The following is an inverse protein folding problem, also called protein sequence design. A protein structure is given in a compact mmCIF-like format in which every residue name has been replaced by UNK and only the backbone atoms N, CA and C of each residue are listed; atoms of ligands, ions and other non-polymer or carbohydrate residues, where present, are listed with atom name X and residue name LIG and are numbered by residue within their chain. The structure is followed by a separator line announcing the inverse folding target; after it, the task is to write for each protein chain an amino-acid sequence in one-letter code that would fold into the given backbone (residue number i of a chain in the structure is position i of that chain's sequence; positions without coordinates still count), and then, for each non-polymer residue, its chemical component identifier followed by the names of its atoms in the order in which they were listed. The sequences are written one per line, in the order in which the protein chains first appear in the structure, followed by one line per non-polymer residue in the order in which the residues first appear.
data_IF_217566446688
#
_entry.id   IF_217566446688
#
_cell.length_a   1.000
_cell.length_b   1.000
_cell.length_c   1.000
_cell.angle_alpha   90.00
_cell.angle_beta   90.00
_cell.angle_gamma   90.00
#
_symmetry.space_group_name_H-M   'P 1'
#
loop_
_entity.id
_entity.type
_entity.pdbx_description
1 polymer ?
#
# COMPACT_ATOMS: atom_id res chain seq x y z
N UNK A 1 -11.47 -1.48 18.63
CA UNK A 1 -11.60 -0.25 18.50
C UNK A 1 -13.65 -0.97 17.68
N UNK A 2 -14.56 0.10 18.38
CA UNK A 2 -15.50 0.11 17.54
C UNK A 2 -15.65 1.13 16.54
N UNK A 3 -17.18 0.75 15.55
CA UNK A 3 -16.77 1.29 14.33
C UNK A 3 -16.50 2.42 14.25
N UNK A 4 -16.78 3.53 15.03
CA UNK A 4 -16.77 5.34 15.01
C UNK A 4 -14.96 5.13 14.95
N UNK A 5 -14.30 4.69 15.42
CA UNK A 5 -12.63 5.05 14.82
C UNK A 5 -12.30 4.60 13.79
N UNK A 6 -12.16 4.36 12.69
CA UNK A 6 -12.04 3.74 11.55
C UNK A 6 -11.85 5.43 10.66
N UNK A 7 -10.83 5.36 10.29
CA UNK A 7 -10.57 6.81 8.94
C UNK A 7 -11.29 6.22 7.33
N UNK A 8 -12.51 6.42 7.47
CA UNK A 8 -13.23 5.73 6.26
C UNK A 8 -12.10 6.17 4.70
N UNK A 9 -11.60 7.36 4.37
CA UNK A 9 -10.88 7.21 3.51
C UNK A 9 -9.90 6.81 3.36
N UNK A 10 -8.72 6.21 3.99
CA UNK A 10 -8.13 5.27 4.29
C UNK A 10 -7.80 4.10 4.21
N UNK A 11 -9.23 3.62 4.88
CA UNK A 11 -10.00 2.42 4.30
C UNK A 11 -10.21 2.13 2.84
N UNK A 12 -10.77 3.27 2.07
CA UNK A 12 -10.90 3.29 0.83
C UNK A 12 -9.74 3.33 -0.14
N UNK A 13 -8.28 4.48 0.24
CA UNK A 13 -7.57 4.17 -0.10
C UNK A 13 -6.80 2.79 -0.49
N UNK A 14 -6.67 1.97 0.74
CA UNK A 14 -5.92 1.01 0.62
C UNK A 14 -6.67 -0.25 -0.39
N UNK A 15 -7.89 -0.15 -0.39
CA UNK A 15 -9.02 -1.06 -0.88
C UNK A 15 -8.15 -0.35 -2.42
N UNK A 16 -8.38 0.54 -3.24
CA UNK A 16 -7.83 0.94 -4.81
C UNK A 16 -6.68 0.56 -4.60
N UNK A 17 -5.40 0.57 -3.47
CA UNK A 17 -4.08 0.43 -3.63
C UNK A 17 -4.08 -1.17 -3.84
N UNK A 18 -4.96 -2.13 -3.05
CA UNK A 18 -4.89 -3.65 -3.43
C UNK A 18 -5.34 -4.21 -4.34
N UNK A 19 -6.41 -3.36 -4.95
CA UNK A 19 -7.09 -3.79 -6.29
C UNK A 19 -5.96 -3.40 -7.76
N UNK A 20 -5.17 -1.63 -7.74
CA UNK A 20 -4.46 -2.04 -8.38
C UNK A 20 -3.50 -3.50 -8.23
N UNK A 21 -2.69 -3.82 -7.16
CA UNK A 21 -1.83 -4.52 -7.38
C UNK A 21 -2.42 -5.58 -7.62
N UNK A 22 -3.31 -6.29 -7.44
CA UNK A 22 -4.08 -7.56 -7.92
C UNK A 22 -4.44 -7.18 -9.75
N UNK A 23 -4.53 -6.19 -10.16
CA UNK A 23 -4.91 -5.73 -11.38
C UNK A 23 -3.34 -6.14 -12.35
N UNK A 24 -2.35 -4.97 -11.37
CA UNK A 24 -0.90 -5.06 -11.98
C UNK A 24 -0.16 -6.30 -12.62
N UNK A 25 -0.46 -7.22 -11.09
CA UNK A 25 -0.22 -8.53 -11.49
C UNK A 25 -0.74 -9.75 -12.14
N UNK A 26 -2.05 -9.54 -12.51
CA UNK A 26 -2.57 -10.29 -13.32
C UNK A 26 -1.79 -10.32 -14.85
N UNK A 27 -1.57 -9.03 -14.72
CA UNK A 27 -1.03 -8.74 -16.60
C UNK A 27 0.47 -8.79 -16.59
N UNK A 28 1.16 -8.82 -15.18
CA UNK A 28 2.71 -8.78 -15.09
C UNK A 28 3.20 -10.09 -16.03
N UNK A 29 4.31 -10.28 -15.99
CA UNK A 29 5.07 -10.93 -16.64
C UNK A 29 5.12 -11.39 -18.40
N UNK A 30 3.41 -11.23 -19.05
CA UNK A 30 3.49 -11.38 -19.97
C UNK A 30 2.74 -10.71 -21.06
N UNK A 31 2.23 -9.37 -20.33
CA UNK A 31 2.06 -8.36 -20.96
C UNK A 31 2.57 -6.86 -20.76
N UNK A 32 4.04 -6.81 -21.19
CA UNK A 32 4.88 -6.24 -21.45
C UNK A 32 4.96 -4.45 -21.41
N UNK A 33 4.18 -3.89 -22.12
CA UNK A 33 4.11 -2.87 -22.86
C UNK A 33 3.60 -1.79 -21.82
N UNK A 34 2.50 -2.25 -21.12
CA UNK A 34 1.88 -1.50 -19.68
C UNK A 34 3.12 -1.25 -18.53
N UNK A 35 4.41 -2.07 -18.42
CA UNK A 35 4.95 -1.72 -17.16
C UNK A 35 5.86 -1.17 -17.45
N UNK A 36 6.54 -1.21 -19.16
CA UNK A 36 7.38 -0.04 -19.37
C UNK A 36 7.17 1.26 -19.91
N UNK A 37 8.33 2.18 -19.37
CA UNK A 37 7.91 4.11 -19.29
C UNK A 37 7.86 4.46 -20.91
N UNK A 38 6.67 5.50 -20.78
CA UNK A 38 6.49 5.77 -21.96
C UNK A 38 7.98 6.66 -22.70
N UNK A 39 8.57 6.43 -23.97
CA UNK A 39 9.71 6.56 -24.32
C UNK A 39 10.63 5.68 -23.74
N UNK A 40 10.66 4.54 -22.79
CA UNK A 40 11.85 3.37 -22.55
C UNK A 40 12.37 3.36 -23.39
N UNK A 41 13.80 2.74 -23.51
CA UNK A 41 14.44 2.18 -24.44
C UNK A 41 13.81 0.69 -24.88
N UNK A 42 13.90 0.10 -26.22
CA UNK A 42 13.92 1.04 -27.47
C UNK A 42 12.48 1.67 -27.61
N UNK A 43 12.81 3.44 -28.04
CA UNK A 43 11.85 4.48 -27.60
C UNK A 43 10.66 4.23 -28.96
N UNK A 44 10.95 3.32 -30.23
CA UNK A 44 10.10 2.75 -30.99
C UNK A 44 8.90 1.47 -30.56
N UNK A 45 9.24 1.78 -29.86
CA UNK A 45 8.43 0.06 -28.96
C UNK A 45 7.59 0.79 -27.70
N UNK A 46 8.10 1.71 -27.09
CA UNK A 46 7.48 2.55 -26.08
C UNK A 46 6.98 3.88 -26.28
N UNK A 47 5.85 3.45 -27.07
CA UNK A 47 4.98 4.69 -27.00
C UNK A 47 2.85 4.59 -27.45
N UNK A 48 2.85 3.66 -26.39
CA UNK A 48 1.71 3.39 -26.08
C UNK A 48 1.40 4.06 -25.19
N UNK A 49 -0.34 5.01 -24.78
CA UNK A 49 -1.06 5.89 -24.00
C UNK A 49 -0.81 5.42 -22.46
N UNK A 50 -1.26 4.16 -22.46
CA UNK A 50 -1.50 3.00 -21.43
C UNK A 50 0.06 3.70 -20.28
N UNK A 51 0.79 3.95 -20.72
CA UNK A 51 2.45 4.03 -20.26
C UNK A 51 2.15 5.53 -19.76
N UNK A 52 1.19 6.43 -20.35
CA UNK A 52 1.19 7.78 -19.78
C UNK A 52 0.39 7.76 -18.17
N UNK A 53 0.66 8.92 -17.41
CA UNK A 53 0.38 9.36 -16.47
C UNK A 53 -1.74 9.81 -16.96
N UNK A 54 -2.37 9.65 -16.45
CA UNK A 54 -2.74 8.68 -15.26
C UNK A 54 -2.91 7.88 -15.54
N UNK A 55 -3.10 6.99 -16.40
CA UNK A 55 -3.61 6.11 -16.80
C UNK A 55 -2.43 4.01 -16.13
N UNK A 56 -0.84 4.64 -16.46
CA UNK A 56 -0.39 4.47 -16.06
C UNK A 56 -0.30 3.46 -14.10
N UNK A 57 -1.26 4.37 -13.27
CA UNK A 57 -1.16 4.06 -12.12
C UNK A 57 -1.75 2.29 -11.81
N UNK A 58 -2.60 2.09 -12.93
CA UNK A 58 -3.09 0.98 -12.80
C UNK A 58 -2.32 -0.37 -13.05
N UNK A 59 -1.07 0.11 -13.62
CA UNK A 59 0.60 -0.95 -13.41
C UNK A 59 1.64 -0.70 -12.57
N UNK A 60 1.35 0.17 -11.53
CA UNK A 60 2.29 0.50 -10.44
C UNK A 60 1.72 0.03 -9.21
N UNK A 61 2.35 -1.85 -9.26
CA UNK A 61 1.94 -2.34 -8.26
C UNK A 61 3.17 -2.36 -7.10
N UNK A 62 4.34 -1.57 -7.76
CA UNK A 62 5.57 -1.23 -6.68
C UNK A 62 5.27 0.32 -6.00
N UNK A 63 4.56 1.16 -6.63
CA UNK A 63 3.64 2.49 -6.14
C UNK A 63 2.58 2.06 -5.35
N UNK A 64 1.73 1.03 -5.28
CA UNK A 64 1.56 0.56 -4.21
C UNK A 64 1.47 0.26 -3.06
N UNK A 65 2.42 -0.69 -2.91
CA UNK A 65 3.47 -1.19 -1.65
C UNK A 65 4.25 0.39 -1.06
N UNK A 66 4.60 1.51 -1.77
CA UNK A 66 4.80 2.34 -0.96
C UNK A 66 3.87 3.18 -0.55
N UNK A 67 2.66 3.15 -1.09
CA UNK A 67 1.50 3.73 -0.50
C UNK A 67 1.13 2.99 0.44
N UNK A 68 0.75 1.88 0.85
CA UNK A 68 0.91 0.99 1.92
C UNK A 68 1.20 1.43 2.96
N UNK A 69 2.41 1.33 2.95
CA UNK A 69 3.86 1.67 4.28
C UNK A 69 3.68 3.18 4.64
N UNK A 70 2.85 4.27 3.85
CA UNK A 70 2.46 5.09 4.40
C UNK A 70 1.28 5.33 4.72
N UNK A 71 0.46 4.66 4.30
CA UNK A 71 -1.09 4.46 4.82
C UNK A 71 -0.90 3.59 6.21
N UNK A 72 -0.19 2.68 6.83
CA UNK A 72 0.15 1.58 7.46
C UNK A 72 0.37 2.85 8.84
N UNK A 73 1.48 3.48 8.56
CA UNK A 73 2.56 4.28 9.53
C UNK A 73 0.99 5.07 10.30
N UNK A 74 0.33 5.78 9.16
CA UNK A 74 -0.57 6.55 9.99
C UNK A 74 -1.95 5.90 10.73
N UNK A 75 -2.66 5.04 9.54
CA UNK A 75 -3.30 4.13 10.55
C UNK A 75 -3.22 4.27 12.42
N UNK A 76 -1.59 3.15 12.38
CA UNK A 76 -1.41 2.71 13.59
C UNK A 76 -1.20 3.80 14.12
N UNK A 77 -0.76 5.01 13.88
CA UNK A 77 -0.52 6.43 14.64
C UNK A 77 -1.72 6.84 15.62
N UNK A 78 -2.15 7.04 14.77
CA UNK A 78 -3.74 7.73 15.11
C UNK A 78 -4.44 6.44 16.27
N UNK A 79 -4.43 5.24 15.99
CA UNK A 79 -5.18 4.81 17.06
C UNK A 79 -4.15 5.09 18.65
N UNK A 80 -2.78 5.30 18.65
CA UNK A 80 -1.78 5.29 19.75
C UNK A 80 -1.87 6.60 20.33
N UNK A 81 -1.89 7.47 19.45
CA UNK A 81 -1.98 9.38 19.73
C UNK A 81 -3.07 9.11 20.25
N UNK A 82 -3.89 9.38 20.16
CA UNK A 82 -5.39 9.36 20.81
C UNK A 82 -5.82 8.85 21.85
N UNK A 83 -4.80 7.82 22.62
CA UNK A 83 -4.21 7.58 23.90
C UNK A 83 -3.19 7.94 24.67
N UNK A 84 -2.55 8.99 24.13
CA UNK A 84 -1.18 9.49 24.65
C UNK A 84 -1.31 10.14 26.26
N UNK A 85 -2.15 10.82 26.20
CA UNK A 85 -2.27 11.51 27.57
C UNK A 85 -3.07 10.67 28.63
N UNK A 86 -3.24 9.43 28.18
CA UNK A 86 -4.48 8.68 28.89
C UNK A 86 -3.19 7.64 30.18
N UNK A 87 -3.31 7.02 30.96
CA UNK A 87 -2.56 6.09 31.55
C UNK A 87 -3.09 4.73 30.96
N UNK A 88 -3.35 4.63 29.95
CA UNK A 88 -3.75 3.13 29.14
C UNK A 88 -2.44 3.36 27.87
N UNK A 89 -1.99 4.41 27.78
CA UNK A 89 -0.53 4.52 26.34
C UNK A 89 0.10 3.25 26.51
N UNK A 90 0.88 3.65 27.17
CA UNK A 90 1.90 1.87 27.63
C UNK A 90 1.71 0.74 27.15
N UNK A 91 0.30 0.24 27.96
CA UNK A 91 -0.56 -1.05 27.60
C UNK A 91 -1.34 -0.81 26.42
N UNK A 92 -1.33 -0.01 25.93
CA UNK A 92 -2.08 -0.04 24.19
C UNK A 92 -0.83 -0.21 23.39
N UNK A 93 0.12 0.60 23.41
CA UNK A 93 1.20 0.13 22.45
C UNK A 93 2.04 -1.28 22.79
N UNK A 94 1.87 -2.11 24.17
CA UNK A 94 1.95 -3.39 24.18
C UNK A 94 1.60 -4.29 23.31
N UNK A 95 -0.27 -3.80 24.05
CA UNK A 95 -0.85 -4.14 22.79
C UNK A 95 -0.98 -4.28 21.41
N UNK A 96 -0.59 -3.13 20.85
CA UNK A 96 -0.66 -3.14 19.12
C UNK A 96 0.79 -3.70 18.65
N UNK A 97 2.14 -3.79 19.95
CA UNK A 97 3.07 -4.52 19.35
C UNK A 97 2.56 -6.35 19.04
N UNK A 98 2.03 -6.98 20.55
CA UNK A 98 1.92 -8.10 20.62
C UNK A 98 0.91 -8.69 19.42
N UNK A 99 -0.47 -7.93 19.36
CA UNK A 99 -1.40 -8.48 17.97
C UNK A 99 -0.92 -8.62 16.86
N UNK A 100 -0.05 -7.23 16.88
CA UNK A 100 0.28 -7.00 15.65
C UNK A 100 1.06 -8.34 14.68
N UNK A 101 2.10 -8.73 15.86
CA UNK A 101 2.87 -10.18 15.21
C UNK A 101 1.85 -11.11 14.66
N UNK A 102 0.70 -11.38 15.46
CA UNK A 102 0.06 -12.45 15.41
C UNK A 102 -1.35 -12.45 14.14
N UNK A 103 -1.18 -10.79 13.78
CA UNK A 103 -2.32 -10.60 13.23
C UNK A 103 -1.66 -10.20 11.53
N UNK A 104 -0.65 -10.43 11.54
CA UNK A 104 0.37 -10.15 9.87
C UNK A 104 0.66 -12.01 9.60
N UNK A 105 1.03 -12.53 10.49
CA UNK A 105 1.87 -13.68 10.28
C UNK A 105 1.13 -15.08 10.01
N UNK A 106 -0.56 -15.19 10.95
CA UNK A 106 -1.53 -15.89 11.32
C UNK A 106 -2.12 -16.17 9.91
N UNK A 107 -2.41 -14.95 9.14
CA UNK A 107 -3.46 -15.62 7.87
C UNK A 107 -2.20 -15.70 6.37
N UNK A 108 -1.06 -15.15 6.56
CA UNK A 108 0.17 -15.48 5.63
C UNK A 108 0.33 -16.58 5.93
N UNK A 109 0.51 -17.69 7.50
CA UNK A 109 0.65 -19.06 7.98
C UNK A 109 -0.39 -19.39 6.68
N UNK A 110 -1.36 -19.17 7.28
CA UNK A 110 -2.56 -20.18 6.37
C UNK A 110 -2.83 -20.10 4.82
N UNK A 111 -2.63 -19.15 4.24
CA UNK A 111 -2.05 -19.03 3.13
C UNK A 111 -0.77 -19.78 2.64
N UNK A 112 0.20 -19.66 2.93
CA UNK A 112 1.35 -20.61 2.59
C UNK A 112 1.20 -21.76 3.19
N UNK A 113 0.76 -22.09 3.74
CA UNK A 113 0.48 -24.01 4.06
C UNK A 113 -0.84 -24.40 3.24
N UNK A 114 -1.65 -23.68 2.31
CA UNK A 114 -2.23 -23.81 1.33
C UNK A 114 -1.66 -23.58 0.06
N UNK A 115 -0.96 -22.92 -0.15
CA UNK A 115 -0.13 -23.09 -1.24
C UNK A 115 0.53 -23.95 -1.65
N UNK A 116 1.01 -24.27 -0.42
CA UNK A 116 2.39 -25.38 -0.32
C UNK A 116 1.73 -27.10 -0.23
N UNK A 117 0.41 -27.06 -0.03
CA UNK A 117 -0.53 -28.09 0.04
C UNK A 117 -0.79 -28.45 -1.90
N UNK A 118 -1.28 -26.89 -1.99
CA UNK A 118 -1.57 -27.01 -3.37
C UNK A 118 -0.42 -27.31 -4.86
N UNK A 119 0.72 -27.11 -4.33
CA UNK A 119 2.08 -27.41 -5.34
C UNK A 119 2.58 -28.66 -4.64
N UNK A 120 2.30 -29.66 -3.36
CA UNK A 120 2.57 -30.70 -3.18
C UNK A 120 1.36 -31.46 -4.40
N UNK A 121 0.42 -31.24 -4.29
CA UNK A 121 -0.44 -32.16 -5.69
C UNK A 121 -0.21 -31.63 -6.97
N UNK A 122 0.34 -30.63 -7.10
CA UNK A 122 1.11 -30.35 -8.44
C UNK A 122 -0.04 -29.56 -9.36
N UNK A 123 -0.99 -28.67 -8.61
CA UNK A 123 -2.12 -28.27 -8.94
C UNK A 123 -1.83 -26.67 -9.32
N UNK A 124 -0.73 -26.11 -9.69
CA UNK A 124 -0.07 -24.60 -10.45
C UNK A 124 -0.01 -25.43 -11.82
N UNK A 125 -0.69 -24.32 -12.78
CA UNK A 125 -0.11 -23.82 -14.21
C UNK A 125 0.65 -22.77 -13.94
N UNK A 126 1.70 -22.77 -13.34
CA UNK A 126 3.18 -21.48 -13.02
C UNK A 126 4.08 -21.75 -13.16
N UNK A 127 4.82 -21.74 -13.86
CA UNK A 127 6.53 -21.94 -14.28
C UNK A 127 7.26 -21.13 -13.06
N UNK A 128 7.31 -22.00 -11.52
CA UNK A 128 8.66 -20.97 -10.80
C UNK A 128 9.72 -21.19 -10.79
N UNK A 129 10.55 -20.52 -10.55
CA UNK A 129 12.06 -20.64 -10.59
C UNK A 129 12.43 -21.19 -9.40
N UNK A 130 13.17 -22.41 -9.75
CA UNK A 130 13.34 -23.43 -8.94
C UNK A 130 14.59 -23.32 -8.11
N UNK A 131 14.89 -21.94 -7.55
CA UNK A 131 16.10 -21.55 -7.25
C UNK A 131 15.39 -20.68 -5.82
N UNK A 132 14.11 -20.74 -5.68
CA UNK A 132 13.29 -20.29 -4.72
C UNK A 132 12.50 -21.31 -4.11
N UNK A 133 12.68 -22.64 -4.99
CA UNK A 133 12.11 -23.39 -4.31
C UNK A 133 12.70 -24.44 -3.25
N UNK A 134 14.30 -24.29 -3.30
CA UNK A 134 15.05 -25.22 -3.10
C UNK A 134 15.09 -26.47 -3.91
N UNK A 135 14.94 -26.78 -4.71
CA UNK A 135 14.65 -27.70 -6.08
C UNK A 135 13.75 -28.42 -5.33
N UNK A 136 12.74 -28.42 -4.63
CA UNK A 136 10.98 -29.08 -4.13
C UNK A 136 10.29 -29.10 -5.68
N UNK A 137 10.09 -30.65 -5.38
CA UNK A 137 9.27 -30.80 -6.80
C UNK A 137 7.98 -31.04 -6.04
N UNK A 138 6.64 -31.26 -6.83
CA UNK A 138 5.79 -31.88 -6.68
C UNK A 138 5.63 -33.60 -6.08
N UNK A 139 4.64 -33.80 -5.43
CA UNK A 139 4.84 -35.35 -4.73
C UNK A 139 6.16 -36.16 -4.42
N UNK A 140 6.88 -35.30 -3.81
CA UNK A 140 7.92 -35.54 -2.94
C UNK A 140 8.13 -35.83 -1.53
N UNK A 141 9.15 -35.95 -0.85
CA UNK A 141 8.65 -36.24 0.41
C UNK A 141 8.15 -35.12 0.78
N UNK A 142 6.93 -35.73 2.03
CA UNK A 142 6.67 -33.91 2.57
C UNK A 142 7.11 -33.67 3.76
N UNK A 143 7.53 -34.37 3.93
CA UNK A 143 9.03 -33.52 5.08
C UNK A 143 9.60 -32.58 4.22
N UNK A 144 9.72 -32.70 3.66
CA UNK A 144 10.57 -31.82 2.62
C UNK A 144 9.78 -30.39 2.70
N UNK A 145 8.79 -30.51 2.14
CA UNK A 145 7.24 -29.51 2.03
C UNK A 145 7.33 -28.93 3.06
N UNK A 146 6.92 -29.59 4.71
CA UNK A 146 7.29 -28.70 5.99
C UNK A 146 8.35 -28.10 6.31
N UNK A 147 9.36 -28.51 6.34
CA UNK A 147 10.74 -28.19 6.42
C UNK A 147 10.91 -26.98 5.42
N UNK A 148 10.63 -26.77 4.22
CA UNK A 148 11.06 -25.56 3.53
C UNK A 148 9.93 -24.12 3.98
N UNK A 149 8.54 -24.90 4.22
CA UNK A 149 7.83 -23.61 4.90
C UNK A 149 7.61 -22.97 5.87
N UNK A 150 8.25 -24.27 6.79
CA UNK A 150 9.09 -23.53 8.42
C UNK A 150 10.22 -22.50 7.89
N UNK A 151 11.20 -22.60 7.20
CA UNK A 151 12.01 -21.90 6.61
C UNK A 151 11.85 -20.69 6.05
N UNK A 152 11.11 -20.64 5.12
CA UNK A 152 10.04 -20.06 4.36
C UNK A 152 9.31 -18.74 5.37
N UNK A 153 8.58 -19.51 6.60
CA UNK A 153 8.00 -18.59 7.75
C UNK A 153 8.82 -17.60 8.39
N UNK A 154 10.00 -18.76 8.61
CA UNK A 154 11.33 -17.92 9.55
C UNK A 154 11.74 -16.72 9.05
N UNK A 155 12.05 -16.95 7.86
CA UNK A 155 12.21 -15.66 6.81
C UNK A 155 11.74 -14.82 6.62
N UNK A 156 9.88 -15.08 6.19
CA UNK A 156 9.04 -14.03 6.15
C UNK A 156 8.88 -13.52 7.61
N UNK A 157 9.44 -14.03 8.38
CA UNK A 157 9.20 -13.11 10.11
C UNK A 157 10.64 -12.44 10.42
N UNK A 158 11.67 -12.38 9.82
CA UNK A 158 13.16 -12.09 10.19
C UNK A 158 12.68 -10.70 9.75
N UNK A 159 12.73 -9.79 10.23
CA UNK A 159 12.80 -8.23 10.06
C UNK A 159 13.67 -7.68 10.01
N UNK A 160 15.08 -8.44 10.76
CA UNK A 160 16.37 -7.57 10.91
C UNK A 160 17.02 -7.88 9.44
N UNK A 161 17.55 -9.23 9.12
CA UNK A 161 18.00 -9.68 7.70
C UNK A 161 17.03 -10.55 6.98
N UNK A 162 16.25 -9.43 6.09
CA UNK A 162 15.56 -9.56 5.22
C UNK A 162 15.84 -10.66 3.89
N UNK A 163 15.80 -11.66 3.59
CA UNK A 163 15.55 -13.02 3.11
C UNK A 163 14.46 -12.62 2.02
N UNK A 164 14.52 -12.52 0.72
CA UNK A 164 13.67 -12.35 0.03
C UNK A 164 13.39 -14.12 -0.29
N UNK A 165 12.21 -14.84 0.01
CA UNK A 165 12.10 -16.19 -0.80
C UNK A 165 10.82 -15.80 -1.92
N UNK A 166 11.56 -16.33 -2.83
CA UNK A 166 9.88 -15.65 -3.95
C UNK A 166 9.16 -17.37 -4.07
N UNK A 167 8.74 -17.31 -4.78
CA UNK A 167 7.78 -18.77 -5.34
C UNK A 167 6.46 -18.65 -5.14
N UNK A 168 6.04 -19.53 -4.18
CA UNK A 168 4.51 -19.67 -4.10
C UNK A 168 3.70 -18.59 -4.01
N UNK A 169 4.07 -17.77 -3.09
CA UNK A 169 3.60 -16.03 -2.99
C UNK A 169 4.31 -15.14 -2.83
N UNK A 170 5.19 -14.73 -3.88
CA UNK A 170 5.76 -14.09 -4.30
C UNK A 170 5.23 -12.86 -3.26
N UNK A 171 4.18 -11.88 -3.60
CA UNK A 171 3.64 -10.70 -2.87
C UNK A 171 3.88 -10.73 -1.40
N UNK A 172 4.35 -12.01 -0.73
CA UNK A 172 4.20 -11.95 0.80
C UNK A 172 5.58 -11.17 1.06
N UNK A 173 6.37 -10.91 0.25
CA UNK A 173 7.62 -10.48 0.60
C UNK A 173 7.72 -8.74 1.66
N UNK A 174 6.59 -8.21 1.15
CA UNK A 174 6.32 -7.48 1.64
C UNK A 174 5.91 -6.74 3.62
N UNK A 175 5.44 -8.49 3.98
CA UNK A 175 4.57 -8.39 5.28
C UNK A 175 5.80 -8.13 6.20
N UNK A 176 7.00 -8.63 6.14
CA UNK A 176 8.43 -8.11 6.77
C UNK A 176 8.66 -6.63 7.12
N UNK A 177 8.62 -5.77 6.16
CA UNK A 177 8.67 -4.63 6.18
C UNK A 177 7.57 -4.12 7.13
N UNK A 178 6.26 -4.18 6.45
CA UNK A 178 4.85 -3.86 7.20
C UNK A 178 5.25 -4.19 9.13
N UNK A 179 5.91 -5.65 9.16
CA UNK A 179 6.51 -5.24 10.80
C UNK A 179 7.61 -4.54 10.87
N UNK A 180 8.57 -4.52 10.54
CA UNK A 180 9.18 -3.63 11.13
C UNK A 180 9.48 -2.01 10.88
N UNK A 181 8.39 -1.62 9.81
CA UNK A 181 8.18 -0.09 9.93
C UNK A 181 7.14 -0.08 11.06
N UNK A 182 6.29 -0.66 11.47
CA UNK A 182 5.12 -0.14 12.68
C UNK A 182 6.41 -0.69 13.61
N UNK A 183 7.28 -1.39 14.35
CA UNK A 183 8.13 -1.08 14.88
C UNK A 183 8.95 -0.08 15.04
N UNK A 184 9.33 0.75 14.20
CA UNK A 184 9.86 1.91 14.20
C UNK A 184 8.65 2.79 14.65
N UNK A 185 7.12 2.82 13.87
CA UNK A 185 6.44 3.79 14.82
C UNK A 185 6.14 3.55 16.03
N UNK A 186 6.17 2.51 16.47
CA UNK A 186 6.15 2.44 17.88
C UNK A 186 7.09 3.17 19.17
N UNK A 187 8.52 2.29 18.39
CA UNK A 187 9.26 3.01 19.09
C UNK A 187 9.46 4.80 19.24
N UNK A 188 9.18 5.09 18.06
CA UNK A 188 8.89 7.34 17.89
C UNK A 188 8.15 7.58 18.93
N UNK A 189 6.87 6.95 18.97
CA UNK A 189 5.57 6.79 19.46
C UNK A 189 5.43 7.07 21.25
N UNK A 190 6.22 6.14 21.60
CA UNK A 190 7.31 6.06 22.73
C UNK A 190 7.83 6.73 23.09
N UNK A 191 9.18 6.99 22.43
CA UNK A 191 9.95 7.59 22.84
C UNK A 191 9.96 9.45 23.07
N UNK A 192 8.86 9.99 21.65
CA UNK A 192 8.65 11.43 21.74
C UNK A 192 6.99 11.36 22.46
N UNK A 193 6.62 10.59 23.33
CA UNK A 193 5.58 10.46 23.95
C UNK A 193 5.74 12.01 24.96
N UNK A 194 6.81 12.37 25.38
CA UNK A 194 7.19 13.44 26.56
C UNK A 194 7.49 15.10 25.55
N UNK A 195 7.62 14.63 24.47
CA UNK A 195 8.03 15.62 23.47
C UNK A 195 6.59 16.65 23.17
N UNK A 196 7.42 17.93 23.65
CA UNK A 196 6.04 19.37 23.36
C UNK A 196 5.48 18.36 21.55
N UNK A 197 4.23 18.97 21.06
CA UNK A 197 3.81 18.85 20.02
C UNK A 197 4.75 19.33 18.60
N UNK A 198 4.92 20.63 19.08
CA UNK A 198 5.64 21.47 18.09
C UNK A 198 7.31 20.58 17.64
N UNK A 199 7.94 20.20 18.42
CA UNK A 199 9.50 19.90 18.07
C UNK A 199 9.06 18.37 17.55
N UNK A 200 7.99 17.49 17.67
CA UNK A 200 7.68 16.09 17.12
C UNK A 200 7.19 16.94 15.59
N UNK A 201 6.35 17.56 15.45
CA UNK A 201 6.57 17.92 14.48
C UNK A 201 7.69 18.61 13.30
N UNK A 202 8.53 18.90 13.93
CA UNK A 202 9.64 19.19 13.14
C UNK A 202 10.39 18.43 12.95
N UNK A 203 10.80 17.16 13.78
CA UNK A 203 11.80 16.18 14.50
C UNK A 203 11.11 14.69 13.41
N UNK A 204 10.12 14.43 13.20
CA UNK A 204 9.26 13.74 12.54
C UNK A 204 9.98 13.38 10.43
N UNK A 205 9.79 14.92 10.39
CA UNK A 205 10.20 14.83 8.92
C UNK A 205 11.89 14.93 8.39
N UNK A 206 12.20 15.37 9.69
CA UNK A 206 13.74 15.50 9.38
C UNK A 206 13.88 13.83 9.59
N UNK A 207 13.86 12.90 10.57
CA UNK A 207 14.22 11.65 10.61
C UNK A 207 13.61 10.72 9.15
N UNK A 208 12.39 11.20 8.74
CA UNK A 208 12.19 10.35 7.67
C UNK A 208 12.52 10.85 6.45
N UNK A 209 13.36 12.55 5.94
CA UNK A 209 14.06 12.91 5.11
C UNK A 209 15.50 11.87 5.05
N UNK A 210 15.71 11.78 6.46
CA UNK A 210 17.16 10.65 6.71
C UNK A 210 17.41 9.84 6.31
N UNK A 211 15.97 8.99 6.70
CA UNK A 211 15.94 7.63 6.05
C UNK A 211 15.50 7.32 4.65
N UNK A 212 14.93 8.12 3.81
CA UNK A 212 14.75 8.73 2.84
C UNK A 212 16.48 8.65 1.80
N UNK A 213 17.08 9.72 2.42
CA UNK A 213 18.62 9.93 1.94
C UNK A 213 19.51 8.83 2.44
N UNK A 214 19.32 8.13 3.28
CA UNK A 214 19.83 6.69 3.82
C UNK A 214 19.66 5.65 2.35
N UNK A 215 18.11 5.88 1.51
CA UNK A 215 17.42 4.47 0.85
C UNK A 215 16.99 3.58 1.71
N UNK A 216 16.06 4.13 2.73
CA UNK A 216 15.50 3.07 3.34
C UNK A 216 13.81 3.70 3.26
N UNK A 217 13.59 3.58 2.17
CA UNK A 217 12.16 4.06 1.56
C UNK A 217 10.87 3.96 2.51
N UNK A 218 10.67 2.64 2.67
CA UNK A 218 9.82 1.86 3.26
C UNK A 218 9.56 2.70 5.15
N UNK A 219 11.15 2.61 5.99
CA UNK A 219 11.11 3.38 7.06
C UNK A 219 10.43 4.90 6.81
N UNK A 220 11.04 5.65 5.79
CA UNK A 220 10.46 7.07 5.31
C UNK A 220 9.24 6.71 5.70
N UNK A 221 8.09 6.20 4.85
CA UNK A 221 6.98 6.18 4.56
C UNK A 221 6.21 5.88 5.77
N UNK A 222 6.32 4.83 6.77
CA UNK A 222 5.76 5.35 8.19
C UNK A 222 6.23 5.89 8.67
N UNK A 223 6.77 6.52 8.63
CA UNK A 223 7.50 8.05 9.72
C UNK A 223 6.78 8.92 9.26
N UNK A 224 6.74 9.47 8.27
CA UNK A 224 5.74 10.52 7.48
C UNK A 224 4.32 10.09 7.38
N UNK A 225 3.81 8.74 7.78
CA UNK A 225 2.32 8.45 8.18
C UNK A 225 2.54 8.91 9.60
N UNK A 226 3.03 8.59 10.44
CA UNK A 226 3.08 8.58 12.05
C UNK A 226 2.87 10.89 12.32
N UNK A 227 4.06 11.02 11.27
CA UNK A 227 3.57 13.06 10.96
C UNK A 227 2.39 13.24 10.90
N UNK A 228 1.91 13.14 9.75
CA UNK A 228 0.57 13.27 9.12
C UNK A 228 -0.78 12.61 10.05
N UNK A 229 -0.41 11.45 10.81
CA UNK A 229 -1.32 11.20 12.59
C UNK A 229 -1.11 12.31 13.02
N UNK A 230 0.34 12.94 13.38
CA UNK A 230 0.57 13.85 14.72
C UNK A 230 -0.19 15.59 14.14
N UNK A 231 0.03 15.42 13.05
CA UNK A 231 -0.78 16.90 12.12
C UNK A 231 -1.76 16.76 12.53
N UNK A 232 -2.71 15.89 11.95
CA UNK A 232 -3.99 15.76 12.35
C UNK A 232 -4.81 15.67 13.79
N UNK A 233 -3.88 15.32 14.94
CA UNK A 233 -4.41 15.37 16.12
C UNK A 233 -3.80 16.98 16.64
N UNK A 234 -2.82 17.13 16.37
CA UNK A 234 -2.44 18.98 16.29
C UNK A 234 -3.76 19.77 15.87
N UNK A 235 -4.54 19.46 14.64
CA UNK A 235 -5.20 20.37 13.90
C UNK A 235 -6.37 20.33 15.02
N UNK A 236 -6.73 18.78 14.96
CA UNK A 236 -8.33 18.54 15.66
C UNK A 236 -8.12 19.32 17.12
N UNK A 237 -7.52 19.20 17.99
CA UNK A 237 -7.05 19.53 19.16
C UNK A 237 -7.64 21.26 19.39
N UNK A 238 -6.07 21.91 18.27
CA UNK A 238 -6.53 23.47 17.64
C UNK A 238 -7.87 23.86 17.64
N UNK A 239 -8.58 23.04 16.89
CA UNK A 239 -10.00 23.67 16.41
C UNK A 239 -10.89 23.21 17.68
N UNK A 240 -10.63 22.46 18.51
CA UNK A 240 -11.75 22.11 19.54
C UNK A 240 -11.28 23.54 20.57
N UNK A 241 -9.99 23.38 20.83
CA UNK A 241 -9.85 24.83 22.06
C UNK A 241 -10.14 25.86 20.99
N UNK A 242 -10.39 26.43 20.13
CA UNK A 242 -11.26 27.73 19.08
C UNK A 242 -12.66 27.55 19.17
N UNK A 243 -13.24 26.11 19.62
CA UNK A 243 -14.76 25.99 19.70
C UNK A 243 -15.51 26.38 20.85
N UNK A 244 -14.27 26.13 21.78
CA UNK A 244 -14.86 26.31 23.36
C UNK A 244 -14.53 27.55 23.73
N UNK A 245 -13.19 28.25 23.13
CA UNK A 245 -13.46 30.02 23.63
C UNK A 245 -14.27 30.88 22.76
N UNK A 246 -14.94 30.61 21.20
CA UNK A 246 -15.86 30.78 20.47
C UNK A 246 -17.30 30.44 21.65
N UNK A 247 -17.33 29.52 22.13
CA UNK A 247 -18.66 29.24 22.97
C UNK A 247 -18.08 30.45 24.24
N UNK A 248 -17.28 30.17 25.13
CA UNK A 248 -17.14 31.23 26.31
C UNK A 248 -17.15 32.75 26.13
N UNK A 249 -17.26 33.07 24.66
CA UNK A 249 -17.03 34.61 24.29
C UNK A 249 -18.74 34.94 23.90
N UNK A 250 -19.61 34.05 23.40
CA UNK A 250 -21.11 33.81 23.36
C UNK A 250 -21.64 34.43 24.48
N UNK A 251 -21.36 33.58 25.46
CA UNK A 251 -22.11 33.73 26.68
C UNK A 251 -22.03 35.15 26.99
N UNK A 252 -21.09 35.97 27.22
CA UNK A 252 -20.30 37.37 28.19
C UNK A 252 -21.05 38.07 27.38
N UNK A 253 -21.58 38.34 25.86
CA UNK A 253 -21.73 39.63 25.47
C UNK A 253 -22.60 40.18 24.63
N UNK A 254 -23.37 41.65 24.64
CA UNK A 254 -24.70 41.78 23.77
C UNK A 254 -23.65 42.37 22.40
N UNK A 255 -23.91 42.14 21.11
CA UNK A 255 -23.33 42.40 20.11
C UNK A 255 -22.99 44.17 19.44
N UNK A 256 -22.06 44.60 19.29
CA UNK A 256 -22.22 46.02 18.77
C UNK A 256 -22.05 45.43 17.27
N UNK A 257 -22.36 46.38 16.33
CA UNK A 257 -22.37 46.66 14.98
C UNK A 257 -21.03 46.05 14.28
N UNK A 258 -21.44 45.52 13.45
CA UNK A 258 -19.78 45.51 12.41
C UNK A 258 -19.47 46.53 11.70
N UNK A 259 -18.16 46.39 11.66
CA UNK A 259 -16.97 46.85 11.23
C UNK A 259 -15.78 46.32 10.55
N UNK A 260 -15.64 47.30 9.36
CA UNK A 260 -14.88 46.88 7.82
C UNK A 260 -13.76 46.23 7.85
N UNK A 261 -13.46 46.09 9.11
CA UNK A 261 -12.01 44.94 9.89
C UNK A 261 -12.19 43.66 9.32
N UNK A 262 -13.35 43.25 9.54
CA UNK A 262 -13.72 41.92 9.57
C UNK A 262 -14.04 41.41 7.93
N UNK A 263 -14.16 42.44 7.12
CA UNK A 263 -13.73 42.53 5.56
C UNK A 263 -12.56 41.99 5.30
N UNK A 264 -11.58 42.58 5.96
CA UNK A 264 -10.13 42.67 5.02
C UNK A 264 -9.61 41.34 6.11
N UNK A 265 -10.00 40.90 6.83
CA UNK A 265 -9.31 39.74 7.53
C UNK A 265 -10.23 38.90 6.64
N UNK A 266 -11.27 38.60 6.13
CA UNK A 266 -12.16 37.29 5.46
C UNK A 266 -11.70 37.60 3.95
N UNK A 267 -10.97 38.72 3.59
CA UNK A 267 -10.07 38.77 1.99
C UNK A 267 -8.81 38.22 2.01
N UNK A 268 -8.05 38.47 3.35
CA UNK A 268 -6.45 37.36 3.33
C UNK A 268 -6.95 36.20 3.94
N UNK A 269 -7.66 35.64 4.65
CA UNK A 269 -8.17 34.50 4.74
C UNK A 269 -8.27 34.11 3.53
N UNK A 270 -9.19 34.38 2.74
CA UNK A 270 -10.08 34.10 1.39
C UNK A 270 -8.81 33.56 0.39
N UNK A 271 -7.87 34.61 0.38
CA UNK A 271 -6.51 34.36 0.10
C UNK A 271 -6.04 33.29 0.21
N UNK A 272 -5.36 33.04 1.40
CA UNK A 272 -4.72 32.04 2.27
C UNK A 272 -5.30 30.53 2.01
N UNK A 273 -6.79 30.78 1.58
CA UNK A 273 -7.85 29.35 1.57
C UNK A 273 -7.33 28.55 -0.07
N UNK A 274 -7.45 30.43 -0.90
CA UNK A 274 -7.09 29.37 -1.93
C UNK A 274 -5.63 29.17 -2.30
N UNK A 275 -4.50 29.78 -2.42
CA UNK A 275 -3.51 29.37 -1.97
C UNK A 275 -2.96 27.76 -1.31
N UNK A 276 -3.67 27.45 -0.10
CA UNK A 276 -3.41 25.92 0.60
C UNK A 276 -4.22 25.34 -0.44
N UNK A 277 -5.40 25.49 -1.00
CA UNK A 277 -6.37 24.78 -2.22
C UNK A 277 -4.86 24.29 -3.44
N UNK A 278 -4.54 25.14 -3.56
CA UNK A 278 -3.11 25.21 -5.04
C UNK A 278 -2.51 24.45 -4.58
N UNK A 279 -1.79 24.56 -3.42
CA UNK A 279 -0.51 23.44 -2.76
C UNK A 279 -1.07 22.48 -2.87
N UNK A 280 -2.67 22.17 -2.25
CA UNK A 280 -2.50 20.90 -1.94
C UNK A 280 -3.18 20.20 -3.52
N UNK A 281 -3.38 20.79 -4.29
CA UNK A 281 -3.50 20.17 -5.64
C UNK A 281 -2.67 19.83 -6.29
N UNK A 282 -1.24 21.13 -6.51
CA UNK A 282 0.20 20.69 -7.00
C UNK A 282 0.43 19.52 -6.19
N UNK A 283 0.80 19.16 -4.86
CA UNK A 283 0.88 18.12 -4.12
C UNK A 283 0.58 17.07 -4.68
N UNK A 284 -0.63 16.94 -4.70
CA UNK A 284 -1.87 15.75 -5.19
C UNK A 284 -1.43 15.20 -7.15
N UNK A 285 -0.86 15.97 -7.53
CA UNK A 285 -0.94 15.88 -8.98
C UNK A 285 0.71 15.74 -9.34
N UNK A 286 2.08 16.02 -8.52
CA UNK A 286 2.92 15.49 -8.61
C UNK A 286 3.11 14.35 -7.91
N UNK A 287 2.38 14.17 -7.06
CA UNK A 287 2.35 12.90 -6.03
C UNK A 287 2.08 11.86 -6.71
N UNK A 288 0.83 11.99 -7.24
CA UNK A 288 0.17 10.74 -8.58
C UNK A 288 1.25 10.52 -9.72
N UNK A 289 2.11 11.76 -10.42
CA UNK A 289 3.44 11.67 -11.13
C UNK A 289 4.41 10.74 -11.25
N UNK A 290 4.97 11.27 -9.89
CA UNK A 290 5.97 10.21 -9.39
C UNK A 290 5.54 8.55 -8.87
N UNK A 291 4.45 8.27 -8.52
CA UNK A 291 3.41 7.19 -8.44
C UNK A 291 3.60 6.50 -9.79
N UNK A 292 3.45 6.77 -11.06
CA UNK A 292 3.90 6.29 -12.26
C UNK A 292 4.68 6.37 -12.45
N UNK A 293 5.66 6.49 -12.01
CA UNK A 293 7.18 5.74 -12.45
C UNK A 293 7.50 4.50 -12.63
N UNK A 294 8.40 4.35 -13.49
CA UNK A 294 8.51 2.80 -14.04
C UNK A 294 9.85 2.31 -13.33
N UNK A 295 9.77 1.19 -13.44
CA UNK A 295 10.74 0.51 -13.28
C UNK A 295 11.81 -0.28 -14.11
N UNK A 296 12.27 0.65 -15.28
CA UNK A 296 12.80 0.43 -16.12
C UNK A 296 14.47 0.56 -16.31
N UNK A 297 14.85 0.58 -15.22
CA UNK A 297 16.47 -0.01 -14.68
C UNK A 297 17.12 1.23 -14.95
N UNK A 298 16.72 2.24 -15.91
CA UNK A 298 17.06 3.81 -15.88
C UNK A 298 16.17 4.51 -15.52
N UNK A 299 15.92 6.29 -15.71
CA UNK A 299 15.25 7.30 -15.47
C UNK A 299 14.45 7.07 -17.34
N UNK A 300 13.34 7.45 -17.11
CA UNK A 300 12.69 7.43 -18.67
C UNK A 300 12.82 9.04 -18.77
N UNK A 301 13.07 9.40 -19.90
CA UNK A 301 12.67 10.72 -21.02
C UNK A 301 11.83 11.93 -19.58
N UNK A 302 10.79 11.24 -19.53
CA UNK A 302 9.65 12.53 -18.42
C UNK A 302 10.24 12.14 -17.23
N UNK A 303 11.23 12.19 -16.57
CA UNK A 303 11.76 11.80 -15.27
C UNK A 303 13.13 12.19 -15.16
N UNK A 304 13.94 12.31 -16.41
CA UNK A 304 15.13 12.74 -16.13
C UNK A 304 15.65 14.11 -15.36
N UNK A 305 14.82 14.89 -14.92
CA UNK A 305 14.40 16.34 -13.84
C UNK A 305 14.90 15.46 -12.56
N UNK A 306 14.47 14.46 -12.09
CA UNK A 306 14.64 13.75 -10.98
C UNK A 306 16.10 13.78 -10.93
N UNK A 307 16.95 13.12 -11.79
CA UNK A 307 18.23 13.06 -11.79
C UNK A 307 19.38 14.16 -11.44
N UNK A 308 18.95 15.32 -11.12
CA UNK A 308 18.98 16.61 -11.09
C UNK A 308 19.03 17.01 -8.88
N UNK A 309 18.26 16.07 -8.66
CA UNK A 309 17.25 16.22 -7.42
C UNK A 309 18.06 15.29 -6.38
N UNK A 310 18.83 14.12 -7.20
CA UNK A 310 18.76 12.87 -6.33
C UNK A 310 20.20 12.71 -5.52
N UNK A 311 20.10 12.05 -4.53
CA UNK A 311 21.07 11.91 -3.45
C UNK A 311 22.43 11.39 -3.99
N UNK A 312 22.99 11.61 -3.92
CA UNK A 312 24.68 11.08 -4.33
C UNK A 312 24.39 9.65 -3.61
N UNK A 313 24.29 9.16 -2.70
CA UNK A 313 24.00 8.01 -2.20
C UNK A 313 23.15 7.10 -2.90
N UNK A 314 22.30 7.08 -3.82
CA UNK A 314 21.51 6.31 -4.71
C UNK A 314 22.14 6.47 -5.96
N UNK A 315 23.19 6.79 -6.02
CA UNK A 315 24.07 7.02 -7.63
C UNK A 315 24.42 5.49 -7.85
N UNK A 316 24.23 5.16 -9.12
CA UNK A 316 23.84 3.64 -9.56
C UNK A 316 23.63 2.34 -9.02
N UNK A 317 22.17 2.98 -7.92
CA UNK A 317 21.29 2.00 -7.69
C UNK A 317 19.93 1.74 -7.91
N UNK A 318 19.89 1.75 -8.84
CA UNK A 318 18.45 1.70 -9.54
C UNK A 318 16.78 1.23 -8.63
N UNK A 319 17.97 -0.17 -8.09
CA UNK A 319 16.50 -0.59 -6.92
C UNK A 319 15.84 0.60 -6.22
N UNK A 320 17.20 1.12 -5.23
CA UNK A 320 17.10 1.90 -4.18
C UNK A 320 15.86 3.24 -4.79
N UNK A 321 16.84 3.57 -5.99
CA UNK A 321 16.13 5.06 -6.75
C UNK A 321 15.13 5.40 -6.63
N UNK A 322 14.20 3.90 -7.58
CA UNK A 322 13.06 4.34 -7.89
C UNK A 322 11.87 4.25 -6.49
N UNK A 323 12.27 2.82 -5.69
CA UNK A 323 11.58 3.15 -4.74
C UNK A 323 11.57 4.31 -3.79
N UNK A 324 12.33 5.01 -3.91
CA UNK A 324 12.50 6.41 -3.23
C UNK A 324 11.88 7.48 -3.63
N UNK A 325 11.85 7.52 -4.55
CA UNK A 325 11.01 8.75 -6.02
C UNK A 325 8.95 7.95 -5.33
N UNK A 326 8.87 7.04 -5.65
CA UNK A 326 7.32 6.49 -5.37
C UNK A 326 7.22 6.12 -4.37
N UNK A 327 7.77 6.27 -2.92
CA UNK A 327 8.03 6.98 -2.00
C UNK A 327 7.60 8.02 -1.42
N UNK A 328 8.34 8.88 -1.76
CA UNK A 328 8.35 10.77 -1.98
C UNK A 328 6.58 11.09 -3.07
N UNK A 329 6.51 10.00 -3.67
CA UNK A 329 5.15 10.24 -4.43
C UNK A 329 3.85 10.30 -3.37
N UNK A 330 4.12 8.59 -2.95
CA UNK A 330 3.00 8.54 -2.00
C UNK A 330 2.50 9.12 -0.77
N UNK A 331 3.69 9.41 -0.16
CA UNK A 331 3.76 10.41 1.02
C UNK A 331 3.05 11.56 0.91
N UNK A 332 3.25 12.35 -0.68
CA UNK A 332 3.08 13.62 -1.34
C UNK A 332 1.01 13.16 -1.39
N UNK A 333 0.51 12.12 -2.07
CA UNK A 333 -0.65 11.88 -2.37
C UNK A 333 -1.05 11.41 -1.36
N UNK A 334 -0.83 11.00 -0.29
CA UNK A 334 -1.52 10.39 0.97
C UNK A 334 -1.73 12.31 2.02
N UNK A 335 -0.81 12.87 1.79
CA UNK A 335 -0.55 14.08 2.20
C UNK A 335 -1.98 15.33 1.88
N UNK A 336 -2.03 15.39 0.53
CA UNK A 336 -3.08 15.46 -0.37
C UNK A 336 -4.42 15.52 -0.07
N UNK A 337 -4.55 14.15 0.03
CA UNK A 337 -6.02 13.43 0.21
C UNK A 337 -6.28 13.77 1.75
N UNK A 338 -5.13 13.60 2.84
CA UNK A 338 -5.71 13.96 3.98
C UNK A 338 -5.81 15.28 4.38
N UNK A 339 -5.73 16.33 3.71
CA UNK A 339 -5.95 17.77 3.68
C UNK A 339 -7.57 18.36 2.98
N UNK A 340 -7.78 17.37 2.07
CA UNK A 340 -8.90 17.86 0.99
C UNK A 340 -9.90 16.69 1.09
N UNK A 341 -11.44 17.15 1.66
CA UNK A 341 -12.51 16.56 1.67
C UNK A 341 -12.61 16.26 0.56
N UNK A 342 -12.57 17.09 -0.98
CA UNK A 342 -12.86 16.73 -2.07
C UNK A 342 -12.48 15.57 -2.47
N UNK A 343 -10.78 15.12 -2.47
CA UNK A 343 -10.37 14.07 -2.39
C UNK A 343 -10.91 12.74 -1.67
N UNK A 344 -11.32 13.21 -0.44
CA UNK A 344 -11.64 11.70 0.24
C UNK A 344 -13.16 11.66 0.02
N UNK A 345 -13.94 12.15 -0.82
CA UNK A 345 -14.83 11.87 -1.39
C UNK A 345 -15.57 10.75 -2.31
N UNK A 346 -14.65 10.24 -2.96
CA UNK A 346 -14.54 9.47 -4.06
C UNK A 346 -14.06 7.86 -3.04
N UNK A 347 -13.25 8.35 -2.21
CA UNK A 347 -12.69 7.22 -1.33
C UNK A 347 -13.57 6.31 -0.17
N UNK A 348 -14.85 7.54 -0.08
CA UNK A 348 -15.78 7.15 1.05
C UNK A 348 -17.38 6.60 0.32
N UNK A 349 -16.69 6.02 -1.10
CA UNK A 349 -18.12 5.29 -1.49
C UNK A 349 -17.96 4.07 -1.04
N UNK A 350 -19.39 3.44 -1.27
CA UNK A 350 -20.03 2.08 -0.50
C UNK A 350 -18.88 1.10 -1.26
N UNK A 351 -18.97 1.23 -2.70
CA UNK A 351 -17.93 0.00 -3.74
C UNK A 351 -16.01 0.29 -2.88
N UNK A 352 -16.02 1.70 -3.19
CA UNK A 352 -14.23 1.61 -2.49
C UNK A 352 -14.13 1.25 -1.14
N UNK A 353 -14.88 1.32 -0.15
CA UNK A 353 -15.50 1.01 1.13
C UNK A 353 -15.08 -0.78 1.12
N UNK A 354 -16.37 -1.00 0.11
CA UNK A 354 -16.42 -2.75 0.37
C UNK A 354 -14.93 -2.70 -0.12
N UNK A 355 -13.92 -2.63 -0.97
CA UNK A 355 -12.81 -2.77 -1.31
C UNK A 355 -12.01 -2.98 0.26
N UNK A 356 -11.71 -1.54 0.39
CA UNK A 356 -10.96 -1.37 1.30
C UNK A 356 -11.56 -2.51 2.57
N UNK A 357 -12.31 -2.99 2.88
CA UNK A 357 -12.56 -4.41 4.22
C UNK A 357 -12.14 -5.36 3.74
N UNK A 358 -11.75 -5.87 2.69
CA UNK A 358 -11.38 -7.07 1.83
C UNK A 358 -9.98 -7.04 1.40
N UNK A 359 -9.29 -5.66 1.76
CA UNK A 359 -7.80 -5.34 0.68
C UNK A 359 -7.02 -6.55 1.50
N UNK A 360 -7.18 -6.80 2.49
CA UNK A 360 -5.71 -7.40 3.35
C UNK A 360 -5.93 -9.27 2.34
N UNK A 361 -7.16 -9.18 2.79
CA UNK A 361 -7.52 -10.68 1.98
C UNK A 361 -7.30 -10.72 0.09
N UNK A 362 -7.68 -9.63 -0.33
CA UNK A 362 -7.27 -9.18 -1.86
C UNK A 362 -6.05 -9.34 -1.79
N UNK A 363 -5.14 -8.63 -1.22
CA UNK A 363 -3.51 -8.85 -1.47
C UNK A 363 -2.94 -10.25 -1.35
N UNK A 364 -3.01 -10.79 -0.35
CA UNK A 364 -3.07 -12.15 0.22
C UNK A 364 -3.10 -13.26 -1.12
N UNK A 365 -4.67 -13.18 -1.17
CA UNK A 365 -4.70 -14.18 -2.24
C UNK A 365 -4.66 -14.32 -3.81
N UNK A 366 -4.50 -12.81 -4.31
CA UNK A 366 -4.65 -12.80 -5.89
C UNK A 366 -3.77 -14.06 -6.73
N UNK A 367 -2.23 -13.57 -6.29
CA UNK A 367 -1.39 -14.46 -6.84
C UNK A 367 -1.39 -15.89 -6.85
N UNK A 368 -1.48 -16.47 -6.10
CA UNK A 368 -1.93 -17.74 -5.82
C UNK A 368 -3.79 -18.41 -6.73
N UNK A 369 -4.74 -17.90 -6.69
CA UNK A 369 -5.45 -17.64 -7.68
C UNK A 369 -4.63 -17.52 -9.50
N UNK A 370 -4.15 -16.44 -9.62
CA UNK A 370 -4.02 -16.41 -11.23
C UNK A 370 -2.71 -17.41 -11.48
N UNK A 371 -1.64 -17.50 -10.41
CA UNK A 371 -0.87 -18.93 -10.63
C UNK A 371 -1.37 -20.39 -11.02
N UNK A 372 -2.74 -20.15 -10.22
CA UNK A 372 -3.67 -21.82 -10.62
C UNK A 372 -4.12 -21.57 -12.10
N UNK A 373 -4.58 -20.35 -12.10
CA UNK A 373 -6.06 -20.16 -13.14
C UNK A 373 -5.57 -19.36 -14.25
N UNK A 374 -5.05 -18.32 -14.52
CA UNK A 374 -4.53 -17.69 -15.16
C UNK A 374 -4.24 -18.13 -16.77
N UNK A 375 -3.50 -18.85 -16.58
CA UNK A 375 -2.78 -19.72 -18.01
C UNK A 375 -4.04 -20.72 -18.76
N UNK A 376 -4.87 -21.42 -17.66
CA UNK A 376 -5.49 -22.16 -18.43
C UNK A 376 -6.68 -21.61 -18.47
N UNK A 377 -7.33 -20.52 -17.80
CA UNK A 377 -8.76 -20.14 -18.20
C UNK A 377 -8.08 -18.90 -19.75
N UNK A 378 -6.84 -18.23 -19.64
CA UNK A 378 -6.77 -16.83 -20.73
C UNK A 378 -6.67 -18.27 -22.40
N UNK A 379 -5.54 -19.58 -21.54
CA UNK A 379 -5.42 -19.96 -22.94
C UNK A 379 -6.75 -20.65 -23.79
N UNK A 380 -7.74 -21.46 -23.03
CA UNK A 380 -9.17 -21.38 -23.19
C UNK A 380 -9.86 -20.56 -24.21
N UNK A 381 -9.61 -19.21 -23.34
CA UNK A 381 -10.48 -18.06 -24.25
C UNK A 381 -10.04 -17.87 -25.31
N UNK A 382 -8.71 -17.69 -25.77
CA UNK A 382 -8.24 -17.71 -26.92
C UNK A 382 -8.14 -18.77 -28.00
N UNK A 383 -8.45 -19.99 -27.73
CA UNK A 383 -8.47 -20.98 -28.23
C UNK A 383 -9.77 -20.96 -28.85
N UNK A 384 -10.72 -20.16 -27.80
CA UNK A 384 -12.05 -20.32 -28.88
C UNK A 384 -12.77 -19.21 -29.25
N UNK A 385 -11.47 -17.74 -29.32
CA UNK A 385 -11.69 -16.91 -30.06
C UNK A 385 -11.35 -17.36 -30.94
N UNK A 386 -9.57 -17.34 -31.65
CA UNK A 386 -9.12 -17.61 -32.62
C UNK A 386 -8.99 -19.22 -33.36
N UNK A 387 -9.47 -20.18 -32.83
CA UNK A 387 -9.23 -21.67 -33.00
C UNK A 387 -7.61 -22.31 -32.76
N UNK A 388 -7.18 -21.64 -32.41
CA UNK A 388 -5.43 -21.96 -32.45
C UNK A 388 -4.40 -21.80 -30.87
N UNK A 389 -3.70 -22.66 -30.32
CA UNK A 389 -3.24 -22.89 -29.31
C UNK A 389 -2.54 -21.35 -28.69
N UNK A 390 -2.51 -21.14 -27.23
CA UNK A 390 -1.81 -19.66 -27.11
C UNK A 390 -0.70 -20.41 -26.84
N UNK A 391 0.63 -19.93 -27.33
CA UNK A 391 1.88 -20.29 -26.82
C UNK A 391 2.33 -19.70 -26.49
N UNK A 392 3.09 -18.25 -26.80
CA UNK A 392 3.51 -17.30 -26.30
C UNK A 392 2.55 -16.13 -26.18
N UNK A 393 2.99 -14.78 -25.82
CA UNK A 393 2.54 -13.96 -25.57
C UNK A 393 2.51 -13.22 -26.27
N UNK A 394 3.90 -12.79 -27.20
CA UNK A 394 4.50 -12.29 -28.42
C UNK A 394 3.74 -12.97 -29.82
N UNK A 395 3.45 -14.55 -29.95
CA UNK A 395 2.68 -14.68 -31.19
C UNK A 395 1.64 -14.57 -30.89
N UNK A 396 0.71 -14.75 -30.03
CA UNK A 396 -0.35 -14.94 -30.15
C UNK A 396 -0.88 -13.67 -30.29
N UNK A 397 -0.42 -12.53 -29.56
CA UNK A 397 -0.31 -10.91 -30.49
C UNK A 397 0.08 -10.68 -31.60
N UNK A 398 1.11 -11.47 -32.20
CA UNK A 398 0.94 -11.74 -34.26
C UNK A 398 0.10 -11.84 -34.39
N UNK A 399 -0.56 -13.25 -34.09
CA UNK A 399 -1.18 -14.04 -35.08
C UNK A 399 -2.47 -13.28 -35.05
N UNK A 400 -3.15 -13.03 -34.07
CA UNK A 400 -4.68 -12.72 -33.92
C UNK A 400 -4.86 -11.59 -32.52
N UNK A 401 -4.13 -10.65 -32.72
CA UNK A 401 -4.33 -8.96 -31.68
C UNK A 401 -5.66 -9.21 -31.39
N UNK A 402 -6.93 -9.40 -31.84
CA UNK A 402 -8.40 -9.24 -31.08
C UNK A 402 -8.63 -10.39 -30.59
N UNK A 403 -8.35 -11.55 -30.63
CA UNK A 403 -8.27 -13.47 -30.16
C UNK A 403 -7.35 -12.81 -28.44
N UNK A 404 -6.14 -12.05 -28.53
CA UNK A 404 -5.19 -11.73 -27.96
C UNK A 404 -5.93 -11.08 -26.58
N UNK A 405 -6.10 -9.51 -26.85
CA UNK A 405 -7.16 -9.07 -25.95
C UNK A 405 -8.32 -9.10 -25.63
N UNK A 406 -9.64 -9.95 -26.36
CA UNK A 406 -10.23 -10.62 -25.59
C UNK A 406 -9.79 -11.61 -24.70
N UNK A 407 -8.97 -12.91 -25.00
CA UNK A 407 -8.54 -13.47 -23.95
C UNK A 407 -7.94 -13.14 -22.64
N UNK A 408 -7.49 -11.68 -22.70
CA UNK A 408 -6.65 -11.49 -21.92
C UNK A 408 -8.02 -10.64 -20.86
N UNK A 409 -8.61 -9.57 -21.62
CA UNK A 409 -9.71 -8.65 -20.56
C UNK A 409 -10.89 -10.20 -19.96
N UNK A 410 -11.33 -10.63 -20.55
CA UNK A 410 -12.19 -11.69 -20.06
C UNK A 410 -11.65 -12.60 -19.27
N UNK A 411 -10.66 -13.25 -19.44
CA UNK A 411 -9.99 -14.03 -18.27
C UNK A 411 -9.66 -12.97 -16.88
N UNK A 412 -9.60 -11.59 -17.62
CA UNK A 412 -9.08 -11.02 -16.59
C UNK A 412 -10.48 -10.96 -15.30
N UNK A 413 -11.69 -10.66 -16.13
CA UNK A 413 -12.43 -10.18 -15.17
C UNK A 413 -12.80 -11.18 -14.61
N UNK A 414 -13.17 -12.79 -15.36
CA UNK A 414 -13.31 -13.64 -14.58
C UNK A 414 -12.65 -13.79 -13.02
N UNK A 415 -11.07 -13.94 -13.42
CA UNK A 415 -10.56 -13.89 -12.15
C UNK A 415 -10.59 -13.06 -11.20
N UNK A 416 -10.90 -11.85 -11.60
CA UNK A 416 -10.59 -10.62 -10.48
C UNK A 416 -12.15 -10.84 -10.10
N UNK A 417 -13.32 -11.12 -10.02
CA UNK A 417 -14.40 -11.40 -9.82
C UNK A 417 -14.25 -12.56 -8.86
N UNK A 418 -13.11 -14.17 -9.08
CA UNK A 418 -12.82 -14.77 -8.56
C UNK A 418 -11.85 -14.56 -7.08
N UNK A 419 -11.07 -13.44 -7.43
CA UNK A 419 -10.61 -13.00 -6.53
C UNK A 419 -10.90 -12.16 -5.21
N UNK A 420 -12.03 -11.44 -5.95
CA UNK A 420 -13.01 -10.32 -5.08
C UNK A 420 -13.90 -11.30 -4.08
N UNK A 421 -14.10 -12.39 -4.50
CA UNK A 421 -15.87 -13.40 -4.20
C UNK A 421 -14.21 -14.47 -2.67
N UNK A 422 -13.47 -14.87 -3.32
CA UNK A 422 -12.45 -15.56 -2.74
C UNK A 422 -12.04 -14.44 -1.08
N UNK A 423 -11.50 -13.17 -1.61
CA UNK A 423 -11.02 -12.48 -0.44
C UNK A 423 -12.14 -12.17 0.30
N UNK A 424 -13.73 -11.96 -0.02
CA UNK A 424 -14.56 -11.85 0.70
C UNK A 424 -14.54 -12.72 1.81
N UNK A 425 -14.61 -14.45 0.78
CA UNK A 425 -14.78 -15.35 2.15
C UNK A 425 -13.99 -15.48 3.15
N UNK A 426 -12.80 -15.30 2.47
CA UNK A 426 -11.41 -15.62 3.39
C UNK A 426 -11.45 -14.28 4.47
N UNK A 427 -11.53 -12.97 4.13
CA UNK A 427 -12.17 -12.17 5.38
C UNK A 427 -12.73 -12.40 6.30
N UNK A 428 -13.95 -13.07 6.12
CA UNK A 428 -14.93 -13.32 7.00
C UNK A 428 -14.50 -14.70 7.73
N UNK A 429 -14.05 -16.31 7.24
CA UNK A 429 -13.45 -17.18 7.53
C UNK A 429 -12.19 -17.16 8.44
N UNK A 430 -11.13 -16.26 8.10
CA UNK A 430 -10.10 -16.54 8.01
C UNK A 430 -9.34 -15.44 9.02
N UNK A 431 -9.34 -14.39 8.25
CA UNK A 431 -9.09 -13.03 8.76
C UNK A 431 -9.52 -12.59 10.23
N UNK A 432 -10.71 -12.47 10.09
CA UNK A 432 -11.78 -12.34 11.50
C UNK A 432 -11.27 -13.32 12.27
N UNK A 433 -11.16 -14.56 12.18
CA UNK A 433 -10.71 -15.33 13.49
C UNK A 433 -9.67 -15.34 13.70
N UNK A 434 -8.50 -15.60 12.89
CA UNK A 434 -7.16 -14.53 12.97
C UNK A 434 -6.68 -13.98 13.99
N UNK A 435 -7.90 -12.55 14.00
CA UNK A 435 -7.79 -11.46 14.40
C UNK A 435 -8.40 -11.54 15.91
N UNK A 436 -9.57 -12.86 16.07
CA UNK A 436 -10.02 -12.82 17.05
C UNK A 436 -9.02 -14.12 17.75
N UNK A 437 -8.31 -14.75 17.39
CA UNK A 437 -7.33 -15.46 18.09
C UNK A 437 -5.79 -14.86 18.58
N UNK A 438 -5.71 -14.07 17.61
CA UNK A 438 -4.58 -12.72 18.11
C UNK A 438 -5.06 -12.14 19.38
N UNK A 439 -6.06 -11.52 19.72
CA UNK A 439 -6.79 -10.97 20.99
C UNK A 439 -6.77 -12.05 22.21
N UNK A 440 -6.93 -13.16 21.97
CA UNK A 440 -7.07 -14.44 22.79
C UNK A 440 -5.63 -14.45 23.58
N UNK A 441 -4.83 -14.66 22.03
CA UNK A 441 -3.46 -14.83 23.03
C UNK A 441 -2.61 -13.75 23.23
N UNK A 442 -2.95 -12.66 23.00
CA UNK A 442 -2.92 -11.31 24.28
C UNK A 442 -3.59 -11.72 25.28
N UNK A 443 -4.30 -11.64 25.56
CA UNK A 443 -5.39 -11.54 26.82
C UNK A 443 -4.47 -12.82 27.74
N UNK A 444 -4.24 -13.94 27.67
CA UNK A 444 -3.21 -15.11 27.83
C UNK A 444 -2.22 -14.76 28.20
N UNK A 445 -1.47 -14.08 27.20
CA UNK A 445 0.43 -13.99 27.46
C UNK A 445 -0.01 -12.29 28.36
N UNK A 446 -0.74 -11.41 28.91
CA UNK A 446 -1.29 -10.33 29.95
C UNK A 446 -1.83 -10.68 30.77
N UNK A 447 -2.46 -11.70 30.63
CA UNK A 447 -3.33 -12.43 32.37
C UNK A 447 -2.21 -12.54 33.05
#
# INVERSE_FOLDING_TARGET
MTAHDRIQWLDGLRGIAAAIVAFDHYFMSDVWHPFVSFWADPPEANRHLVQLPPIRILFSAHSMVTLFMVISGFAISVSLLKARHSPQFLPRVTSAIVRRLFRIYLPVLVLATLSQVLFFFDLYHWTFDGGFLDGLQPWSNPWAHIRWLCGYMADSINVIAFEYRGGLNGQLWTMPLEFRGSNVVYLLTVGLSAWRPKLRLWTLPLLAGFFLWAGNWDIFGFIWGLWLAERAMNTASAANAMAEDDRDDEEKLPRPSCSTTRCRIRSSLRKLFTLSRMITVLTFVVGYYLLCLGSDGQLPPGYQFLAALQPAKWKDRWEIYHWCWKSVGAASLVYAIAQSPWLQHSLNTRLVQYLGKISFSLYLLHETIYQLWRNPLRDFVYLMASGNPYLTSAEAMRDDPFAFHVAWWVSGIILGTVVVLASHYYTLYVDNKCVALAKRLERLLTS
#
